data_IF_083318172176
#
_entry.id   IF_083318172176
#
_cell.length_a   1.000
_cell.length_b   1.000
_cell.length_c   1.000
_cell.angle_alpha   90.00
_cell.angle_beta   90.00
_cell.angle_gamma   90.00
#
_symmetry.space_group_name_H-M   'P 1'
#
loop_
_entity.id
_entity.type
_entity.pdbx_description
1 polymer ?
#
# COMPACT_ATOMS: atom_id res chain seq x y z
N UNK A 1 5.14 9.20 -6.59
CA UNK A 1 3.83 8.58 -7.29
C UNK A 1 4.13 7.17 -7.86
N UNK A 2 4.97 7.11 -9.07
CA UNK A 2 5.41 6.14 -9.74
C UNK A 2 6.33 4.92 -8.94
N UNK A 3 7.20 5.90 -8.76
CA UNK A 3 7.86 4.97 -7.90
C UNK A 3 7.46 4.60 -6.50
N UNK A 4 6.92 4.62 -5.60
CA UNK A 4 5.84 4.43 -4.77
C UNK A 4 5.00 3.29 -5.85
N UNK A 5 4.57 3.26 -6.06
CA UNK A 5 3.88 2.44 -6.93
C UNK A 5 4.73 1.09 -7.49
N UNK A 6 5.96 0.88 -7.73
CA UNK A 6 6.86 0.33 -8.06
C UNK A 6 7.14 -0.97 -7.17
N UNK A 7 7.49 -0.26 -5.70
CA UNK A 7 7.59 -0.99 -4.30
C UNK A 7 6.54 -2.04 -3.59
N UNK A 8 5.21 -1.82 -4.53
CA UNK A 8 3.88 -2.76 -4.61
C UNK A 8 4.44 -4.27 -5.27
N UNK A 9 5.65 -4.07 -6.14
CA UNK A 9 5.78 -5.47 -6.95
C UNK A 9 6.57 -6.43 -6.43
N UNK A 10 6.32 -7.90 -6.42
CA UNK A 10 7.19 -8.38 -5.58
C UNK A 10 6.08 -9.42 -5.26
N UNK A 11 5.86 -10.09 -3.87
CA UNK A 11 5.58 -11.32 -2.88
C UNK A 11 5.64 -10.61 -1.53
N UNK A 12 4.52 -9.45 -0.98
CA UNK A 12 4.80 -9.29 0.46
C UNK A 12 2.91 -9.40 1.02
N UNK A 13 3.43 -9.42 2.35
CA UNK A 13 1.87 -9.57 3.03
C UNK A 13 0.95 -7.45 2.90
N UNK A 14 -0.34 -7.89 2.23
CA UNK A 14 -0.77 -6.84 2.34
C UNK A 14 -1.81 -6.54 3.35
N UNK A 15 -1.65 -6.69 4.17
CA UNK A 15 -2.78 -6.78 5.46
C UNK A 15 -3.16 -5.16 5.81
N UNK A 16 -2.23 -4.64 6.04
CA UNK A 16 -2.23 -3.17 6.24
C UNK A 16 -2.69 -2.48 5.13
N UNK A 17 -2.86 -2.77 3.84
CA UNK A 17 -3.38 -2.68 2.47
C UNK A 17 -4.82 -3.22 2.00
N UNK A 18 -5.21 -3.52 2.97
CA UNK A 18 -6.51 -4.36 3.08
C UNK A 18 -7.30 -3.90 3.84
N UNK A 19 -8.88 -4.55 3.62
CA UNK A 19 -9.80 -4.75 4.83
C UNK A 19 -10.00 -5.72 5.14
N UNK A 20 -9.45 -6.59 6.58
CA UNK A 20 -9.75 -7.49 6.82
C UNK A 20 -10.49 -8.25 7.31
N UNK A 21 -10.91 -9.36 6.26
CA UNK A 21 -11.85 -10.43 6.15
C UNK A 21 -12.12 -11.38 7.22
N UNK A 22 -11.54 -11.64 7.83
CA UNK A 22 -11.18 -12.57 9.13
C UNK A 22 -12.62 -13.30 9.12
N UNK A 23 -14.07 -12.55 9.20
CA UNK A 23 -15.22 -13.34 9.12
C UNK A 23 -15.19 -14.53 7.88
N UNK A 24 -14.90 -14.39 6.20
CA UNK A 24 -14.64 -15.05 5.54
C UNK A 24 -13.67 -16.33 5.73
N UNK A 25 -12.74 -16.19 6.92
CA UNK A 25 -11.70 -17.17 6.67
C UNK A 25 -10.60 -16.63 6.20
N UNK A 26 -10.41 -15.33 5.59
CA UNK A 26 -8.86 -14.69 4.82
C UNK A 26 -7.96 -14.74 6.42
N UNK A 27 -6.81 -15.92 6.37
CA UNK A 27 -5.90 -16.21 6.74
C UNK A 27 -4.58 -15.98 6.28
N UNK A 28 -4.31 -16.04 5.13
CA UNK A 28 -3.53 -15.61 4.07
C UNK A 28 -3.69 -14.33 3.35
N UNK A 29 -2.67 -13.17 3.48
CA UNK A 29 -2.83 -12.12 3.69
C UNK A 29 -1.55 -11.68 1.99
N UNK A 30 -0.71 -12.56 2.00
CA UNK A 30 0.51 -12.80 1.05
C UNK A 30 -0.18 -12.45 -0.43
N UNK A 31 0.03 -11.59 -1.16
CA UNK A 31 -0.32 -11.31 -3.02
C UNK A 31 0.96 -10.96 -3.64
N UNK A 32 1.10 -11.79 -4.68
CA UNK A 32 2.20 -10.99 -5.62
C UNK A 32 1.34 -10.20 -7.02
N UNK A 33 2.39 -8.88 -7.04
CA UNK A 33 1.83 -8.19 -7.91
C UNK A 33 3.03 -8.16 -9.03
N UNK A 34 2.47 -8.37 -9.99
CA UNK A 34 3.77 -8.61 -11.12
C UNK A 34 4.11 -6.94 -11.81
N UNK A 35 3.28 -6.52 -12.00
CA UNK A 35 3.14 -5.19 -12.68
C UNK A 35 2.17 -3.57 -11.82
N UNK A 36 2.77 -2.92 -11.88
CA UNK A 36 2.13 -1.50 -10.99
C UNK A 36 2.63 -0.48 -11.96
N UNK A 37 1.80 -0.09 -12.82
CA UNK A 37 2.17 1.46 -13.56
C UNK A 37 1.61 2.64 -13.13
N UNK A 38 1.91 3.89 -13.42
CA UNK A 38 1.34 5.23 -13.50
C UNK A 38 1.79 5.65 -14.41
N UNK A 39 0.53 5.98 -15.44
CA UNK A 39 0.55 6.90 -16.58
C UNK A 39 -0.37 8.45 -16.08
N UNK A 40 0.40 9.18 -16.56
CA UNK A 40 -0.13 10.61 -16.88
C UNK A 40 -1.26 11.02 -17.88
N UNK A 41 -1.81 10.88 -18.30
CA UNK A 41 -3.22 10.84 -18.95
C UNK A 41 -3.26 12.42 -19.41
N UNK A 42 -2.36 13.40 -19.21
CA UNK A 42 -2.44 14.96 -19.58
C UNK A 42 -3.30 15.73 -21.12
N UNK A 43 -4.05 16.83 -20.57
CA UNK A 43 -4.48 17.87 -19.81
C UNK A 43 -5.52 18.61 -20.49
N UNK A 44 -6.37 19.01 -19.55
CA UNK A 44 -7.35 19.85 -19.63
C UNK A 44 -8.17 20.46 -20.92
N UNK A 45 -9.05 19.30 -20.88
CA UNK A 45 -10.64 19.76 -21.18
C UNK A 45 -11.48 20.13 -20.11
N UNK A 46 -11.27 21.22 -19.18
CA UNK A 46 -12.78 21.53 -18.50
C UNK A 46 -11.12 21.20 -17.02
N UNK A 47 -9.97 21.78 -16.71
CA UNK A 47 -9.66 21.58 -15.34
C UNK A 47 -9.31 20.70 -14.75
N UNK A 48 -9.35 19.62 -14.88
CA UNK A 48 -9.21 18.42 -14.55
C UNK A 48 -8.01 17.55 -15.08
N UNK A 49 -7.13 16.77 -14.20
CA UNK A 49 -5.61 16.11 -14.53
C UNK A 49 -6.18 14.41 -14.50
N UNK A 50 -6.06 13.82 -15.32
CA UNK A 50 -6.31 12.33 -15.37
C UNK A 50 -5.31 11.71 -14.91
N UNK A 51 -5.27 10.56 -14.30
CA UNK A 51 -4.35 9.43 -14.17
C UNK A 51 -4.39 8.39 -14.08
N UNK A 52 -4.00 7.32 -14.80
CA UNK A 52 -4.47 5.61 -15.22
C UNK A 52 -3.35 5.01 -14.00
N UNK A 53 -3.89 4.20 -12.90
CA UNK A 53 -2.59 3.13 -12.38
C UNK A 53 -3.46 2.03 -13.13
N UNK A 54 -2.36 1.10 -13.45
CA UNK A 54 -2.45 -0.23 -13.85
C UNK A 54 -1.81 -1.22 -12.94
N UNK A 55 -2.48 -1.83 -12.40
CA UNK A 55 -1.41 -2.93 -11.75
C UNK A 55 -2.32 -4.40 -11.93
N UNK A 56 -1.27 -5.47 -12.13
CA UNK A 56 -1.23 -6.67 -12.73
C UNK A 56 -0.99 -7.13 -11.62
N UNK A 57 -1.56 -8.78 -11.16
CA UNK A 57 -1.41 -9.34 -9.83
C UNK A 57 -2.08 -11.00 -10.20
N UNK A 58 -1.70 -11.67 -9.02
CA UNK A 58 -2.30 -13.07 -8.98
C UNK A 58 -3.92 -12.89 -8.58
N UNK A 59 -3.82 -12.37 -7.71
CA UNK A 59 -5.35 -12.28 -6.82
C UNK A 59 -4.67 -10.98 -6.05
N UNK A 60 -6.52 -10.20 -5.49
CA UNK A 60 -6.39 -9.35 -4.70
C UNK A 60 -6.99 -9.50 -3.21
N UNK A 61 -6.87 -8.80 -2.35
CA UNK A 61 -7.29 -9.06 -1.59
C UNK A 61 -9.07 -7.69 -1.21
N UNK A 62 -9.20 -8.21 -0.24
CA UNK A 62 -10.84 -7.29 -0.08
C UNK A 62 -10.53 -5.49 0.14
N UNK A 63 -10.78 -4.84 -0.83
CA UNK A 63 -10.23 -3.04 -1.13
C UNK A 63 -9.06 -2.99 -0.74
N UNK A 64 -8.32 -4.35 -1.70
CA UNK A 64 -6.64 -4.24 -1.42
C UNK A 64 -6.65 -2.95 -2.65
N UNK A 65 -6.71 -2.99 -3.90
CA UNK A 65 -6.60 -2.08 -4.70
C UNK A 65 -6.65 -0.42 -4.21
N UNK A 66 -8.02 -0.28 -3.78
CA UNK A 66 -8.30 0.76 -2.99
C UNK A 66 -7.48 1.47 -2.01
N UNK A 67 -7.26 0.63 -1.04
CA UNK A 67 -6.17 0.94 0.13
C UNK A 67 -4.81 1.72 -0.91
N UNK A 68 -4.20 0.99 -2.09
CA UNK A 68 -3.66 1.43 -2.56
C UNK A 68 -3.32 2.96 -2.75
N UNK A 69 -4.38 2.77 -4.08
CA UNK A 69 -4.08 3.96 -4.57
C UNK A 69 -4.72 5.43 -3.18
N UNK A 70 -5.82 5.21 -2.83
CA UNK A 70 -5.60 5.90 -1.10
C UNK A 70 -4.10 6.45 -0.91
N UNK A 71 -3.22 5.54 -0.64
CA UNK A 71 -1.27 5.69 -0.02
C UNK A 71 -0.75 6.89 -1.04
N UNK A 72 -0.95 6.09 -2.28
CA UNK A 72 -0.69 7.01 -3.88
C UNK A 72 -0.95 8.12 -3.89
N UNK A 73 -1.96 8.60 -3.57
CA UNK A 73 -2.75 9.64 -3.53
C UNK A 73 -2.55 10.76 -2.53
N UNK A 74 -2.03 10.32 -1.29
CA UNK A 74 -1.63 10.83 -0.24
C UNK A 74 -0.40 11.19 -0.21
N UNK A 75 0.58 10.35 -0.97
CA UNK A 75 1.77 10.40 -1.17
C UNK A 75 1.71 11.60 -2.14
N UNK A 76 1.37 11.53 -3.54
CA UNK A 76 0.97 12.47 -4.53
C UNK A 76 0.83 14.02 -4.26
N UNK A 77 0.24 14.14 -2.69
CA UNK A 77 0.37 15.39 -2.57
C UNK A 77 0.69 15.79 -1.06
N UNK A 78 1.89 14.84 -1.11
CA UNK A 78 2.79 15.18 0.16
C UNK A 78 2.52 15.31 0.91
N UNK A 79 1.23 14.22 1.80
CA UNK A 79 0.93 14.41 3.01
C UNK A 79 1.22 13.25 3.22
N UNK A 80 2.49 12.38 2.69
CA UNK A 80 2.92 11.06 3.27
C UNK A 80 4.37 10.72 2.10
N UNK A 81 5.04 10.04 3.34
CA UNK A 81 6.63 10.00 2.44
C UNK A 81 6.46 8.91 1.86
N UNK A 82 7.59 8.45 0.43
CA UNK A 82 7.31 7.27 0.02
C UNK A 82 7.76 5.73 0.95
N UNK A 83 8.62 6.32 1.81
CA UNK A 83 8.26 5.26 3.05
C UNK A 83 7.17 4.31 3.19
N UNK A 84 6.14 5.13 3.28
CA UNK A 84 5.25 4.39 3.99
C UNK A 84 4.72 3.07 3.19
N UNK A 85 4.73 3.24 2.05
CA UNK A 85 4.55 2.25 0.81
C UNK A 85 5.31 0.40 2.03
N UNK A 86 6.72 0.83 1.91
CA UNK A 86 7.62 -0.12 2.37
C UNK A 86 7.08 -0.63 4.13
N UNK A 87 7.10 0.27 4.64
CA UNK A 87 6.33 0.61 6.11
C UNK A 87 4.94 -0.56 6.79
N UNK A 88 4.03 0.08 5.67
CA UNK A 88 2.62 -1.09 5.36
C UNK A 88 2.80 -2.11 5.02
N UNK A 89 4.10 -2.38 4.07
CA UNK A 89 4.23 -4.31 3.57
C UNK A 89 4.96 -4.93 4.68
N UNK A 90 5.49 -3.85 5.52
CA UNK A 90 6.55 -4.79 6.99
C UNK A 90 5.28 -4.73 7.92
N UNK A 91 5.60 -6.26 8.05
CA UNK A 91 4.62 -6.64 9.11
C UNK A 91 5.39 -6.98 9.88
N UNK A 92 6.57 -6.97 10.42
CA UNK A 92 7.78 -6.92 11.53
C UNK A 92 7.39 -6.20 12.00
N UNK A 93 6.91 -6.01 13.61
CA UNK A 93 6.16 -5.23 14.95
C UNK A 93 7.68 -5.45 15.39
N UNK A 94 8.77 -4.45 15.00
CA UNK A 94 9.95 -4.39 15.72
C UNK A 94 10.39 -4.62 17.43
N UNK A 95 9.87 -5.34 17.66
CA UNK A 95 9.57 -5.60 19.28
C UNK A 95 11.09 -5.26 20.28
N UNK A 96 11.94 -4.59 19.11
CA UNK A 96 13.37 -4.08 19.69
C UNK A 96 13.29 -2.53 20.46
N UNK A 97 11.93 -2.03 19.84
CA UNK A 97 11.73 -0.56 19.93
C UNK A 97 10.87 -0.18 21.40
N UNK A 98 10.65 -0.96 21.59
CA UNK A 98 9.69 -0.69 23.07
C UNK A 98 10.86 -0.94 24.42
N UNK A 99 11.60 -0.15 24.17
CA UNK A 99 11.95 0.75 26.02
C UNK A 99 10.75 1.12 26.56
N UNK A 100 10.11 0.57 26.54
CA UNK A 100 8.94 0.58 27.87
C UNK A 100 9.49 -0.42 29.53
N UNK A 101 10.90 0.78 30.08
CA UNK A 101 11.13 0.21 31.32
C UNK A 101 9.96 0.19 32.21
N UNK A 102 9.42 -0.75 32.07
CA UNK A 102 8.56 -1.30 33.61
C UNK A 102 8.87 -1.35 34.55
N UNK A 103 10.64 0.00 35.56
CA UNK A 103 10.40 -0.17 36.45
C UNK A 103 8.85 -0.25 37.60
N UNK A 104 8.89 -1.93 37.84
CA UNK A 104 8.37 -2.27 38.93
C UNK A 104 9.18 -2.42 39.80
N UNK A 105 9.58 -2.26 41.19
CA UNK A 105 9.68 -2.10 42.39
C UNK A 105 10.03 -3.69 42.83
#
# INVERSE_FOLDING_TARGET
MNEAATKLIGEHDFRNLCKMDVGNGVINFTRKILRADIVVLSQVENGYSMCELTVVGQAFLWHQIRCIVSVLFLIAQGKEDMSIVEELLNIEIDINNCNISYQYS
#
